data_IF_758951370024
#
_entry.id   IF_758951370024
#
_cell.length_a   1.000
_cell.length_b   1.000
_cell.length_c   1.000
_cell.angle_alpha   90.00
_cell.angle_beta   90.00
_cell.angle_gamma   90.00
#
_symmetry.space_group_name_H-M   'P 1'
#
loop_
_entity.id
_entity.type
_entity.pdbx_description
1 polymer ?
#
# COMPACT_ATOMS: atom_id res chain seq x y z
N UNK A 1 41.92 -59.68 34.86
CA UNK A 1 40.21 -59.76 33.92
C UNK A 1 38.92 -59.42 35.01
N UNK A 2 39.38 -57.59 34.84
CA UNK A 2 37.77 -56.96 36.25
C UNK A 2 36.64 -57.24 35.61
N UNK A 3 35.74 -57.41 36.81
CA UNK A 3 33.93 -57.74 36.87
C UNK A 3 33.46 -56.56 36.42
N UNK A 4 33.90 -56.24 35.11
CA UNK A 4 33.55 -55.06 34.44
C UNK A 4 31.71 -54.99 34.17
N UNK A 5 31.65 -56.34 34.14
CA UNK A 5 30.01 -56.29 33.20
C UNK A 5 29.39 -56.34 34.46
N UNK A 6 29.98 -56.48 35.84
CA UNK A 6 29.29 -56.34 37.76
C UNK A 6 29.00 -55.12 37.55
N UNK A 7 30.34 -54.16 37.30
CA UNK A 7 30.09 -52.81 37.60
C UNK A 7 29.31 -52.04 36.88
N UNK A 8 29.24 -52.24 35.60
CA UNK A 8 28.25 -51.67 34.61
C UNK A 8 26.81 -52.11 34.95
N UNK A 9 26.41 -53.06 35.22
CA UNK A 9 25.15 -53.48 35.95
C UNK A 9 24.98 -52.85 37.69
N UNK A 10 25.62 -52.32 38.24
CA UNK A 10 25.96 -51.85 39.38
C UNK A 10 25.66 -50.46 39.01
N UNK A 11 26.54 -49.58 38.18
CA UNK A 11 26.26 -48.49 38.13
C UNK A 11 25.06 -47.84 37.28
N UNK A 12 24.55 -48.95 36.13
CA UNK A 12 23.09 -48.93 36.22
C UNK A 12 21.77 -48.85 37.38
N UNK A 13 22.13 -50.00 38.21
CA UNK A 13 21.40 -49.75 39.54
C UNK A 13 21.61 -47.96 40.31
N UNK A 14 22.82 -47.51 40.54
CA UNK A 14 22.74 -46.32 40.87
C UNK A 14 22.65 -45.25 40.38
N UNK A 15 21.84 -45.47 38.85
CA UNK A 15 21.57 -44.23 38.04
C UNK A 15 23.06 -43.50 37.15
N UNK A 16 24.09 -44.70 37.49
CA UNK A 16 25.11 -43.96 36.61
C UNK A 16 25.69 -44.04 35.34
N UNK A 17 24.52 -43.60 34.85
CA UNK A 17 24.11 -43.89 33.27
C UNK A 17 25.68 -43.20 32.36
N UNK A 18 26.05 -42.34 33.12
CA UNK A 18 27.29 -41.68 32.47
C UNK A 18 28.42 -42.89 32.12
N UNK A 19 28.78 -43.20 33.52
CA UNK A 19 29.59 -44.63 33.23
C UNK A 19 29.43 -45.99 32.62
N UNK A 20 27.92 -46.11 32.55
CA UNK A 20 27.50 -46.98 31.93
C UNK A 20 27.73 -46.51 29.68
N UNK A 21 27.36 -45.36 29.77
CA UNK A 21 26.86 -44.82 28.39
C UNK A 21 28.65 -44.72 27.74
N UNK A 22 29.47 -44.78 28.45
CA UNK A 22 30.98 -44.73 28.13
C UNK A 22 31.71 -45.84 28.54
N UNK A 23 31.34 -46.75 29.14
CA UNK A 23 31.92 -48.14 28.89
C UNK A 23 30.86 -48.82 27.71
N UNK A 24 29.89 -48.85 27.00
CA UNK A 24 29.46 -49.05 25.48
C UNK A 24 30.10 -48.64 24.65
N UNK A 25 29.77 -47.15 24.61
CA UNK A 25 31.24 -46.59 23.82
C UNK A 25 32.46 -46.93 23.28
N UNK A 26 33.28 -47.21 24.71
CA UNK A 26 35.12 -48.35 24.67
C UNK A 26 34.37 -49.19 23.92
N UNK A 27 33.51 -50.08 24.06
CA UNK A 27 33.14 -51.47 22.95
C UNK A 27 32.66 -51.30 22.04
N UNK A 28 32.35 -50.43 21.51
CA UNK A 28 31.74 -49.67 20.27
C UNK A 28 30.77 -50.31 20.30
N UNK A 29 29.75 -50.48 20.93
CA UNK A 29 28.04 -51.00 21.28
C UNK A 29 27.32 -49.97 20.92
N UNK A 30 27.18 -48.66 20.19
CA UNK A 30 26.33 -47.74 19.81
C UNK A 30 24.94 -47.88 20.03
N UNK A 31 24.27 -49.15 19.77
CA UNK A 31 22.97 -49.07 19.90
C UNK A 31 22.68 -49.51 21.61
N UNK A 32 23.01 -50.66 22.03
CA UNK A 32 23.50 -50.33 23.52
C UNK A 32 23.29 -48.99 24.57
N UNK A 33 24.17 -48.26 24.10
CA UNK A 33 24.58 -47.22 24.37
C UNK A 33 23.35 -46.17 24.48
N UNK A 34 22.74 -45.78 23.10
CA UNK A 34 21.86 -45.25 22.83
C UNK A 34 20.33 -45.79 23.74
N UNK A 35 20.34 -47.31 23.66
CA UNK A 35 18.85 -47.62 24.20
C UNK A 35 19.27 -47.24 26.04
N UNK A 36 20.26 -47.22 26.70
CA UNK A 36 20.29 -46.18 28.11
C UNK A 36 19.71 -45.01 27.42
N UNK A 37 20.73 -43.94 26.72
CA UNK A 37 20.11 -42.87 26.76
C UNK A 37 19.13 -42.25 26.29
N UNK A 38 17.59 -43.33 25.67
CA UNK A 38 16.61 -43.01 25.15
C UNK A 38 15.51 -43.27 26.57
N UNK A 39 15.74 -43.90 27.82
CA UNK A 39 15.11 -43.90 28.55
C UNK A 39 15.48 -42.59 29.50
N UNK A 40 13.56 -42.62 29.89
CA UNK A 40 13.39 -41.53 30.78
C UNK A 40 13.64 -40.72 31.87
N UNK A 41 14.94 -41.31 32.24
CA UNK A 41 15.46 -41.08 33.62
C UNK A 41 16.89 -40.49 33.77
N UNK A 42 17.28 -40.50 32.09
CA UNK A 42 18.77 -39.82 32.09
C UNK A 42 18.33 -38.46 31.08
N UNK A 43 19.56 -37.55 32.17
CA UNK A 43 19.61 -36.02 31.47
C UNK A 43 19.96 -36.06 30.36
N UNK A 44 19.16 -35.32 29.62
CA UNK A 44 19.43 -35.06 28.05
C UNK A 44 20.62 -34.46 27.66
N UNK A 45 21.35 -33.50 28.74
CA UNK A 45 22.62 -33.12 28.58
C UNK A 45 23.31 -34.44 28.69
N UNK A 46 23.82 -35.41 29.10
CA UNK A 46 24.51 -36.74 28.75
C UNK A 46 24.68 -36.83 27.46
N UNK A 47 23.04 -36.79 26.56
CA UNK A 47 23.07 -36.88 25.13
C UNK A 47 24.15 -35.93 24.64
N UNK A 48 24.38 -34.82 24.75
CA UNK A 48 25.14 -34.16 23.85
C UNK A 48 26.21 -34.00 24.38
N UNK A 49 26.88 -34.54 25.58
CA UNK A 49 28.10 -34.87 25.66
C UNK A 49 28.75 -36.20 25.18
N UNK A 50 27.73 -37.15 24.70
CA UNK A 50 28.43 -38.28 23.88
C UNK A 50 28.12 -38.51 22.58
N UNK A 51 27.38 -37.38 22.14
CA UNK A 51 26.76 -37.26 20.60
C UNK A 51 27.85 -37.10 20.02
N UNK A 52 29.54 -36.71 19.76
CA UNK A 52 30.03 -36.06 18.91
C UNK A 52 31.34 -37.67 19.06
N UNK A 53 31.04 -38.70 20.10
CA UNK A 53 31.28 -39.83 20.19
C UNK A 53 30.44 -41.44 19.45
N UNK A 54 29.10 -41.18 19.47
CA UNK A 54 28.69 -42.15 18.99
C UNK A 54 27.72 -41.64 17.57
N UNK A 55 27.65 -40.52 16.94
CA UNK A 55 27.98 -40.12 15.73
C UNK A 55 29.24 -41.19 15.04
N UNK A 56 30.77 -40.74 15.22
CA UNK A 56 31.60 -41.37 14.87
C UNK A 56 31.57 -42.83 14.90
N UNK A 57 30.77 -43.19 15.80
CA UNK A 57 30.76 -44.98 16.43
C UNK A 57 29.78 -45.41 14.79
N UNK A 58 28.76 -45.11 14.97
CA UNK A 58 27.48 -45.04 14.40
C UNK A 58 26.57 -44.36 13.73
N UNK A 59 26.95 -43.17 12.98
CA UNK A 59 26.05 -42.29 12.42
C UNK A 59 24.37 -42.64 11.96
N UNK A 60 24.20 -44.14 11.42
CA UNK A 60 22.50 -44.24 10.91
C UNK A 60 21.62 -44.46 12.33
N UNK A 61 22.22 -45.21 13.25
CA UNK A 61 21.28 -45.17 14.63
C UNK A 61 21.61 -44.30 15.27
N UNK A 62 23.16 -43.31 15.33
CA UNK A 62 22.71 -42.58 16.28
C UNK A 62 21.86 -41.14 16.14
N UNK A 63 21.72 -41.12 14.35
CA UNK A 63 20.54 -39.99 13.75
C UNK A 63 19.16 -40.25 13.83
N UNK A 64 18.82 -41.58 13.57
CA UNK A 64 17.27 -42.56 13.85
C UNK A 64 17.23 -42.06 15.01
N UNK A 65 18.18 -42.13 16.50
CA UNK A 65 17.34 -41.69 17.75
C UNK A 65 17.37 -40.52 17.92
N UNK A 66 18.31 -39.73 17.46
CA UNK A 66 17.44 -38.41 17.42
C UNK A 66 16.36 -37.73 16.91
N UNK A 67 16.33 -38.37 15.56
CA UNK A 67 15.04 -38.44 15.36
C UNK A 67 13.39 -38.86 16.18
N UNK A 68 13.97 -40.04 16.19
CA UNK A 68 12.75 -40.68 17.53
C UNK A 68 12.69 -39.60 18.41
N UNK A 69 13.84 -38.63 19.14
CA UNK A 69 13.39 -38.14 20.19
C UNK A 69 12.94 -36.69 20.04
N UNK A 70 12.73 -36.01 18.20
CA UNK A 70 11.82 -34.70 18.06
C UNK A 70 12.62 -33.76 18.95
N UNK A 71 10.88 -33.37 19.60
CA UNK A 71 11.29 -32.13 20.41
C UNK A 71 12.27 -31.95 21.78
N UNK A 72 12.29 -33.44 22.05
CA UNK A 72 13.43 -33.38 23.36
C UNK A 72 14.76 -33.15 23.18
N UNK A 73 15.04 -32.93 21.73
CA UNK A 73 16.35 -32.39 21.65
C UNK A 73 16.45 -31.18 21.02
N UNK A 74 17.56 -30.25 21.32
CA UNK A 74 17.90 -29.31 20.91
C UNK A 74 19.00 -29.11 19.56
N UNK A 75 18.60 -29.38 17.94
CA UNK A 75 19.35 -29.18 17.34
C UNK A 75 20.84 -28.27 17.30
N UNK A 76 20.26 -27.23 17.62
CA UNK A 76 21.36 -26.47 17.89
C UNK A 76 23.26 -26.54 18.92
N UNK A 77 22.44 -27.36 19.63
CA UNK A 77 23.42 -28.31 21.02
C UNK A 77 24.15 -29.29 19.73
N UNK A 78 23.75 -30.04 18.94
CA UNK A 78 24.42 -30.95 18.51
C UNK A 78 25.12 -30.34 16.77
N UNK A 79 24.89 -29.38 16.87
CA UNK A 79 25.78 -28.63 15.93
C UNK A 79 27.14 -29.12 15.68
N UNK A 80 28.00 -29.26 16.69
CA UNK A 80 29.43 -29.42 17.06
C UNK A 80 29.86 -30.81 16.58
N UNK A 81 28.99 -31.80 16.94
CA UNK A 81 28.84 -33.22 17.09
C UNK A 81 29.05 -33.50 15.60
N UNK A 82 28.09 -33.05 14.68
CA UNK A 82 27.72 -32.98 13.68
C UNK A 82 29.02 -32.50 12.69
N UNK A 83 29.58 -31.02 13.53
CA UNK A 83 30.51 -30.37 12.40
C UNK A 83 31.74 -31.11 12.92
N UNK A 84 32.31 -32.15 13.94
CA UNK A 84 33.53 -32.92 13.72
C UNK A 84 33.63 -33.86 13.40
N UNK A 85 32.29 -34.61 13.15
CA UNK A 85 31.39 -35.97 12.02
C UNK A 85 32.16 -35.33 10.39
N UNK A 86 31.32 -33.92 10.03
CA UNK A 86 31.47 -33.91 8.77
C UNK A 86 32.85 -33.62 8.47
N UNK A 87 33.81 -32.88 9.31
CA UNK A 87 35.25 -32.44 9.49
C UNK A 87 36.29 -34.07 8.59
N UNK A 88 35.69 -34.80 8.99
CA UNK A 88 36.99 -36.05 8.66
C UNK A 88 36.40 -37.03 7.60
N UNK A 89 36.88 -37.26 6.52
CA UNK A 89 37.08 -38.35 5.83
C UNK A 89 36.30 -39.80 5.82
N UNK A 90 34.97 -39.45 5.04
CA UNK A 90 34.00 -40.39 5.64
C UNK A 90 33.71 -41.15 4.36
N UNK A 91 32.51 -42.57 4.52
CA UNK A 91 32.23 -42.55 3.23
C UNK A 91 31.21 -41.92 2.57
N UNK A 92 30.60 -41.82 1.37
CA UNK A 92 29.81 -40.97 0.95
C UNK A 92 28.76 -40.99 0.81
N UNK A 93 28.23 -42.29 1.61
CA UNK A 93 26.77 -42.14 2.17
C UNK A 93 26.82 -41.79 3.42
N UNK A 94 27.90 -42.03 4.30
CA UNK A 94 28.00 -41.99 5.71
C UNK A 94 27.33 -40.35 6.09
N UNK A 95 28.04 -39.25 5.29
CA UNK A 95 27.61 -37.61 5.41
C UNK A 95 25.87 -37.11 4.83
N UNK A 96 25.07 -38.29 4.24
CA UNK A 96 23.88 -38.12 3.88
C UNK A 96 23.18 -38.11 5.06
N UNK A 97 23.83 -39.11 5.91
CA UNK A 97 22.85 -39.34 7.27
C UNK A 97 22.39 -37.85 8.43
N UNK A 98 23.74 -36.94 8.42
CA UNK A 98 23.62 -35.68 8.82
C UNK A 98 22.74 -34.68 8.24
N UNK A 99 22.47 -34.88 7.08
CA UNK A 99 22.33 -33.93 5.79
C UNK A 99 20.37 -34.46 6.12
N UNK A 100 19.79 -36.27 6.71
CA UNK A 100 18.90 -36.76 6.49
C UNK A 100 18.43 -35.84 8.17
N UNK A 101 18.92 -35.96 8.76
CA UNK A 101 18.87 -35.10 10.61
C UNK A 101 18.16 -33.88 10.17
N UNK A 102 19.09 -32.87 9.83
CA UNK A 102 19.47 -31.62 9.15
C UNK A 102 17.90 -31.34 8.57
N UNK A 103 17.09 -31.91 7.76
CA UNK A 103 16.30 -32.13 6.78
C UNK A 103 15.20 -31.97 7.64
N UNK A 104 15.26 -33.48 8.69
CA UNK A 104 13.98 -33.57 9.31
C UNK A 104 14.08 -32.17 10.26
N UNK A 105 14.97 -32.00 10.61
CA UNK A 105 14.99 -30.36 11.92
C UNK A 105 14.41 -29.45 10.99
N UNK A 106 14.94 -28.77 9.29
CA UNK A 106 13.93 -27.39 9.27
C UNK A 106 12.35 -28.32 8.38
N UNK A 107 12.24 -29.48 8.20
CA UNK A 107 10.85 -29.86 7.03
C UNK A 107 9.82 -29.74 8.39
N UNK A 108 10.42 -31.02 9.63
CA UNK A 108 9.35 -31.73 10.19
C UNK A 108 9.32 -31.25 11.39
N UNK A 109 10.16 -30.63 12.44
CA UNK A 109 10.75 -29.60 13.20
C UNK A 109 10.32 -28.35 13.08
N UNK A 110 10.52 -27.60 11.74
CA UNK A 110 10.05 -26.03 11.49
C UNK A 110 11.49 -25.52 12.48
N UNK A 111 12.69 -25.74 12.74
CA UNK A 111 13.60 -25.43 13.62
C UNK A 111 13.80 -24.19 12.29
N UNK A 112 13.80 -23.10 13.59
CA UNK A 112 14.11 -21.41 13.39
C UNK A 112 15.64 -20.86 13.53
N UNK A 113 16.53 -21.58 13.74
CA UNK A 113 18.04 -21.87 14.72
C UNK A 113 18.94 -21.59 13.02
N UNK A 114 19.46 -20.57 13.00
CA UNK A 114 20.48 -19.66 11.94
C UNK A 114 21.55 -21.15 11.78
N UNK A 115 21.86 -21.60 13.18
CA UNK A 115 23.06 -22.31 12.54
C UNK A 115 22.78 -23.83 12.04
N UNK A 116 21.36 -24.14 12.42
CA UNK A 116 21.12 -25.36 11.68
C UNK A 116 20.84 -25.34 10.03
N UNK A 117 20.69 -24.20 9.64
CA UNK A 117 19.81 -23.77 8.68
C UNK A 117 21.51 -23.43 7.48
N UNK A 118 22.51 -22.76 8.06
CA UNK A 118 23.87 -22.48 7.68
C UNK A 118 24.69 -23.88 7.98
N UNK A 119 24.94 -24.81 8.38
CA UNK A 119 25.54 -26.24 8.40
C UNK A 119 24.52 -27.29 7.35
N UNK A 120 23.26 -27.00 7.21
CA UNK A 120 22.93 -27.92 6.31
C UNK A 120 22.99 -26.90 4.63
N UNK A 121 23.01 -25.95 4.68
CA UNK A 121 23.51 -25.46 3.25
C UNK A 121 25.33 -25.18 2.90
N UNK A 122 25.86 -25.32 4.29
CA UNK A 122 27.32 -25.96 3.92
C UNK A 122 27.59 -27.32 2.89
N UNK A 123 26.83 -28.17 3.77
CA UNK A 123 26.76 -29.73 3.36
C UNK A 123 26.08 -29.47 2.09
N UNK A 124 24.89 -28.83 1.59
CA UNK A 124 24.64 -28.91 0.41
C UNK A 124 26.01 -28.48 -1.05
N UNK A 125 25.98 -27.21 -0.39
CA UNK A 125 27.36 -26.47 -1.60
C UNK A 125 28.30 -27.21 -1.66
N UNK A 126 28.76 -28.36 -0.52
CA UNK A 126 29.71 -29.71 -1.12
C UNK A 126 29.51 -31.04 -2.13
N UNK A 127 28.19 -30.76 -2.40
CA UNK A 127 27.76 -31.83 -2.82
C UNK A 127 27.69 -31.87 -4.68
N UNK A 128 27.76 -32.27 -5.02
CA UNK A 128 27.83 -32.20 -6.83
C UNK A 128 26.73 -32.09 -7.35
N UNK A 129 25.62 -32.28 -7.16
CA UNK A 129 23.91 -31.55 -7.39
C UNK A 129 23.73 -30.23 -6.55
N UNK A 130 23.16 -29.50 -7.03
CA UNK A 130 22.78 -28.21 -6.82
C UNK A 130 21.60 -28.30 -6.84
N UNK A 131 20.72 -29.01 -7.67
CA UNK A 131 19.06 -28.90 -7.28
C UNK A 131 18.70 -29.13 -5.87
N UNK A 132 18.90 -29.94 -5.07
CA UNK A 132 18.77 -29.83 -3.66
C UNK A 132 19.55 -28.54 -2.54
N UNK A 133 19.88 -28.22 -3.15
CA UNK A 133 20.94 -26.56 -2.71
C UNK A 133 19.39 -25.38 -2.98
N UNK A 134 19.43 -25.63 -4.92
CA UNK A 134 18.49 -24.34 -4.95
C UNK A 134 16.92 -24.71 -4.30
N UNK A 135 16.80 -26.15 -4.22
CA UNK A 135 15.20 -25.91 -3.98
C UNK A 135 15.20 -25.85 -2.01
N UNK A 136 16.37 -26.27 -1.65
CA UNK A 136 16.58 -25.20 -0.11
C UNK A 136 16.75 -23.74 -0.27
N UNK A 137 17.11 -23.12 -1.17
CA UNK A 137 17.11 -21.94 -1.17
C UNK A 137 15.73 -20.82 -1.71
N UNK A 138 15.03 -21.99 -2.27
CA UNK A 138 13.56 -21.33 -2.68
C UNK A 138 12.60 -21.62 -1.69
N UNK A 139 13.03 -22.34 -0.65
CA UNK A 139 12.09 -22.53 0.26
C UNK A 139 12.16 -21.70 1.37
N UNK A 140 10.76 -20.70 1.34
CA UNK A 140 10.73 -20.05 2.39
C UNK A 140 10.23 -20.77 3.48
N UNK A 141 11.23 -20.88 4.64
CA UNK A 141 11.07 -20.95 5.72
C UNK A 141 10.69 -20.33 6.92
N UNK A 142 9.25 -20.15 7.29
CA UNK A 142 8.84 -18.86 7.57
C UNK A 142 7.51 -19.33 8.02
N UNK A 143 6.45 -19.04 9.46
CA UNK A 143 5.50 -19.77 9.94
C UNK A 143 4.76 -18.48 9.60
N UNK A 144 4.85 -18.04 8.16
CA UNK A 144 3.51 -17.22 7.88
C UNK A 144 2.98 -15.80 8.76
N UNK A 145 3.98 -15.10 9.11
CA UNK A 145 4.08 -13.93 9.97
C UNK A 145 4.51 -12.95 8.66
N UNK A 146 3.91 -11.83 8.82
CA UNK A 146 3.78 -10.91 7.86
C UNK A 146 4.99 -10.17 7.67
N UNK A 147 5.76 -10.25 9.07
CA UNK A 147 6.93 -10.11 9.15
C UNK A 147 8.11 -10.50 9.68
N UNK A 148 8.08 -11.88 9.29
CA UNK A 148 9.19 -12.87 9.80
C UNK A 148 10.39 -12.75 9.01
N UNK A 149 11.36 -13.19 9.38
CA UNK A 149 12.56 -13.41 8.80
C UNK A 149 12.16 -14.68 7.49
N UNK A 150 12.28 -14.56 6.24
CA UNK A 150 11.57 -15.00 5.18
C UNK A 150 12.93 -16.54 5.18
N UNK A 151 14.36 -16.11 5.45
CA UNK A 151 14.95 -16.99 5.70
C UNK A 151 15.99 -17.18 7.29
N UNK A 152 15.94 -18.47 7.26
CA UNK A 152 16.91 -18.60 8.22
C UNK A 152 18.49 -18.77 8.55
N UNK A 153 19.12 -18.65 7.00
CA UNK A 153 20.58 -18.84 7.07
C UNK A 153 20.97 -17.23 6.97
N UNK A 154 22.47 -17.07 7.00
CA UNK A 154 23.13 -16.10 6.91
C UNK A 154 23.40 -15.90 5.23
N UNK A 155 22.78 -14.82 4.71
CA UNK A 155 23.03 -14.36 2.81
C UNK A 155 24.65 -14.36 2.80
N UNK A 156 25.22 -13.29 3.16
CA UNK A 156 26.70 -13.37 3.34
C UNK A 156 27.58 -14.79 3.05
N UNK A 157 27.19 -15.48 4.59
CA UNK A 157 27.65 -16.62 4.88
C UNK A 157 27.52 -17.58 3.88
N UNK A 158 26.44 -17.75 3.21
CA UNK A 158 25.40 -18.71 2.12
C UNK A 158 26.51 -18.18 0.61
N UNK A 159 26.48 -17.19 0.21
CA UNK A 159 27.38 -16.39 -0.90
C UNK A 159 28.59 -16.75 -1.10
N UNK A 160 29.60 -16.47 0.31
CA UNK A 160 30.97 -17.10 0.56
C UNK A 160 30.97 -18.37 0.19
N UNK A 161 30.26 -19.65 1.39
CA UNK A 161 30.53 -20.69 0.33
C UNK A 161 30.18 -20.82 -0.61
N UNK A 162 28.99 -20.58 -1.60
CA UNK A 162 28.43 -20.81 -2.92
C UNK A 162 29.55 -20.30 -4.26
N UNK A 163 30.40 -19.26 -3.48
CA UNK A 163 31.35 -19.03 -4.31
C UNK A 163 32.95 -19.28 -4.22
N UNK A 164 33.11 -19.97 -2.87
CA UNK A 164 34.23 -21.25 -3.01
C UNK A 164 33.97 -22.28 -3.35
N UNK A 165 32.58 -22.48 -3.59
CA UNK A 165 32.56 -24.13 -4.20
C UNK A 165 32.26 -23.64 -5.55
N UNK A 166 32.49 -22.28 -6.38
CA UNK A 166 31.89 -22.62 -7.72
C UNK A 166 30.50 -22.71 -8.36
N UNK A 167 29.22 -22.66 -7.09
CA UNK A 167 27.87 -22.83 -7.42
C UNK A 167 27.53 -21.38 -7.91
N UNK A 168 27.37 -21.54 -9.10
CA UNK A 168 26.93 -19.85 -9.88
C UNK A 168 25.51 -19.68 -9.67
N UNK A 169 24.97 -20.98 -10.31
CA UNK A 169 23.22 -20.80 -10.10
C UNK A 169 22.96 -20.48 -8.56
N UNK A 170 23.22 -20.75 -7.88
CA UNK A 170 22.77 -20.87 -6.13
C UNK A 170 23.39 -19.17 -6.17
N UNK A 171 24.81 -18.73 -6.42
CA UNK A 171 25.35 -17.74 -6.00
C UNK A 171 23.81 -16.55 -7.02
N UNK A 172 23.85 -16.66 -7.66
CA UNK A 172 22.72 -15.71 -8.82
C UNK A 172 21.66 -15.88 -7.86
N UNK A 173 20.63 -16.79 -7.55
CA UNK A 173 19.47 -17.41 -6.58
C UNK A 173 19.62 -16.23 -4.87
N UNK A 174 20.84 -16.13 -4.51
CA UNK A 174 21.34 -16.04 -2.89
C UNK A 174 21.47 -14.16 -3.39
N UNK A 175 22.01 -13.61 -4.34
CA UNK A 175 22.15 -12.39 -5.08
C UNK A 175 20.12 -11.96 -5.41
N UNK A 176 19.79 -12.39 -5.65
CA UNK A 176 17.90 -11.99 -6.58
C UNK A 176 17.50 -12.26 -5.02
N UNK A 177 17.56 -13.13 -3.79
CA UNK A 177 17.20 -12.48 -2.82
C UNK A 177 17.41 -11.26 -1.68
N UNK A 178 18.57 -11.27 -2.04
CA UNK A 178 19.51 -9.63 -1.27
C UNK A 178 19.29 -8.73 -2.01
N UNK A 179 18.31 -8.47 -3.11
CA UNK A 179 17.70 -7.47 -3.81
C UNK A 179 18.89 -6.87 -4.82
N UNK A 180 20.16 -7.82 -4.74
CA UNK A 180 21.50 -7.73 -5.40
C UNK A 180 21.25 -7.68 -7.30
N UNK A 181 20.13 -6.85 -7.67
CA UNK A 181 19.93 -7.74 -8.92
C UNK A 181 20.79 -7.34 -9.97
N UNK A 182 22.00 -6.36 -10.15
CA UNK A 182 22.75 -5.95 -10.28
C UNK A 182 23.93 -7.07 -11.01
N UNK A 183 24.31 -7.70 -9.28
CA UNK A 183 25.86 -8.83 -9.42
C UNK A 183 24.87 -10.02 -9.81
N UNK A 184 23.69 -9.53 -9.31
CA UNK A 184 22.62 -11.19 -9.82
C UNK A 184 22.73 -11.42 -11.56
N UNK A 185 22.45 -10.54 -12.16
CA UNK A 185 22.63 -10.59 -13.40
C UNK A 185 24.01 -10.83 -14.23
N UNK A 186 24.76 -9.85 -13.67
CA UNK A 186 26.14 -10.03 -14.21
C UNK A 186 27.10 -11.09 -14.09
N UNK A 187 26.36 -11.80 -12.83
CA UNK A 187 26.85 -13.36 -12.46
C UNK A 187 26.08 -14.34 -13.28
N UNK A 188 25.15 -14.19 -13.54
CA UNK A 188 24.29 -14.80 -14.53
C UNK A 188 24.40 -15.06 -15.51
N UNK A 189 24.81 -14.17 -16.60
CA UNK A 189 25.31 -13.69 -17.42
C UNK A 189 26.91 -14.38 -17.88
N UNK A 190 27.15 -15.11 -17.05
CA UNK A 190 28.50 -15.99 -17.27
C UNK A 190 28.13 -17.50 -17.00
N UNK A 191 26.82 -17.88 -16.87
CA UNK A 191 26.30 -18.97 -16.18
C UNK A 191 25.13 -19.08 -17.77
N UNK A 192 24.41 -18.84 -17.84
CA UNK A 192 23.24 -18.63 -18.46
C UNK A 192 22.52 -17.41 -19.27
N UNK A 193 21.97 -17.24 -20.56
CA UNK A 193 21.62 -16.03 -20.81
C UNK A 193 19.75 -16.08 -20.52
N UNK A 194 19.21 -17.02 -20.65
CA UNK A 194 18.16 -17.49 -20.25
C UNK A 194 18.17 -16.53 -18.85
N UNK A 195 19.04 -17.44 -18.04
CA UNK A 195 18.90 -16.74 -16.42
C UNK A 195 18.87 -15.33 -16.28
N UNK A 196 19.79 -14.87 -16.74
CA UNK A 196 19.79 -13.64 -17.12
C UNK A 196 18.96 -12.49 -17.48
N UNK A 197 18.20 -13.01 -18.42
CA UNK A 197 16.38 -12.31 -18.55
C UNK A 197 15.91 -12.06 -17.84
N UNK A 198 15.31 -13.96 -17.36
CA UNK A 198 14.70 -13.82 -16.36
C UNK A 198 15.16 -13.27 -14.57
N UNK A 199 16.14 -12.83 -14.48
CA UNK A 199 16.78 -12.41 -13.45
C UNK A 199 16.72 -10.50 -13.44
N UNK A 200 16.57 -10.14 -14.86
CA UNK A 200 16.01 -8.78 -15.48
C UNK A 200 15.11 -8.74 -15.00
N UNK A 201 13.68 -9.41 -15.55
CA UNK A 201 12.44 -9.38 -15.73
C UNK A 201 11.59 -9.40 -14.40
N UNK A 202 12.14 -9.78 -13.26
CA UNK A 202 11.71 -9.90 -12.23
C UNK A 202 11.70 -8.63 -11.36
N UNK A 203 12.43 -7.54 -12.13
CA UNK A 203 12.66 -5.95 -11.10
C UNK A 203 10.95 -5.44 -12.29
N UNK A 204 9.91 -5.78 -11.99
CA UNK A 204 8.99 -4.91 -11.95
C UNK A 204 8.42 -3.55 -11.47
N UNK A 205 8.86 -3.26 -10.42
CA UNK A 205 8.83 -1.75 -10.08
C UNK A 205 9.60 -0.95 -9.87
N UNK A 206 10.82 -0.96 -10.81
CA UNK A 206 11.82 -0.30 -10.80
C UNK A 206 12.20 -0.07 -12.46
N UNK A 207 11.38 0.48 -13.24
CA UNK A 207 11.60 0.60 -14.58
C UNK A 207 13.14 0.63 -14.82
N UNK A 208 13.35 2.08 -14.41
CA UNK A 208 15.30 2.56 -14.56
C UNK A 208 15.99 1.45 -14.36
N UNK A 209 15.98 0.78 -12.81
CA UNK A 209 16.80 -0.54 -13.01
C UNK A 209 16.79 -1.50 -13.85
N UNK A 210 15.52 -2.00 -14.63
CA UNK A 210 15.45 -2.84 -14.87
C UNK A 210 15.91 -2.43 -16.42
N UNK A 211 15.61 -1.10 -17.25
CA UNK A 211 16.13 -0.77 -18.16
C UNK A 211 18.24 -0.78 -18.36
N UNK A 212 18.26 -0.43 -16.95
CA UNK A 212 19.89 -0.71 -16.50
C UNK A 212 20.34 -2.28 -16.91
N UNK A 213 19.52 -2.75 -16.28
CA UNK A 213 20.00 -4.47 -16.39
C UNK A 213 19.93 -5.02 -18.38
N UNK A 214 18.78 -4.77 -17.99
CA UNK A 214 18.84 -5.04 -19.92
C UNK A 214 19.73 -4.72 -20.72
N UNK A 215 19.98 -3.62 -20.22
CA UNK A 215 21.49 -2.79 -21.14
C UNK A 215 22.69 -3.15 -20.81
N UNK A 216 22.88 -3.95 -19.84
CA UNK A 216 23.96 -4.88 -18.88
C UNK A 216 23.99 -6.30 -19.84
N UNK A 217 22.85 -6.73 -20.15
CA UNK A 217 22.64 -8.11 -20.75
C UNK A 217 23.03 -8.09 -22.39
N UNK A 218 22.08 -6.63 -22.64
CA UNK A 218 22.32 -6.31 -24.53
C UNK A 218 23.49 -6.18 -25.02
N UNK A 219 24.50 -5.54 -24.17
CA UNK A 219 25.96 -5.04 -23.87
C UNK A 219 26.81 -6.51 -24.19
N UNK A 220 26.30 -7.47 -23.53
CA UNK A 220 27.11 -8.65 -22.95
C UNK A 220 26.81 -9.31 -24.15
N UNK A 221 25.44 -9.36 -25.06
CA UNK A 221 24.97 -10.68 -26.27
C UNK A 221 25.86 -10.18 -27.25
N UNK A 222 26.14 -8.34 -27.49
CA UNK A 222 26.75 -7.70 -28.60
C UNK A 222 28.54 -7.65 -28.32
N UNK A 223 28.60 -8.14 -27.18
CA UNK A 223 30.11 -7.74 -27.15
C UNK A 223 30.88 -9.66 -27.04
N UNK A 224 30.01 -10.51 -26.35
CA UNK A 224 30.55 -11.89 -26.54
C UNK A 224 30.69 -12.59 -27.86
N UNK A 225 29.78 -11.94 -28.63
CA UNK A 225 29.60 -12.73 -29.96
C UNK A 225 30.30 -12.22 -30.69
N UNK A 226 31.82 -13.11 -30.76
CA UNK A 226 32.85 -13.24 -32.17
C UNK A 226 31.72 -13.61 -33.29
N UNK A 227 30.86 -13.67 -33.64
CA UNK A 227 30.43 -13.86 -34.72
C UNK A 227 30.78 -13.24 -36.04
N UNK A 228 29.96 -13.80 -36.81
CA UNK A 228 30.06 -12.69 -38.21
C UNK A 228 28.97 -11.77 -37.97
N UNK A 229 29.62 -10.09 -38.06
CA UNK A 229 28.92 -8.96 -37.65
C UNK A 229 27.55 -8.72 -37.65
N UNK A 230 26.96 -9.71 -39.18
CA UNK A 230 25.24 -9.47 -39.77
C UNK A 230 24.63 -10.13 -38.45
N UNK A 231 24.95 -11.34 -38.10
CA UNK A 231 23.96 -12.63 -36.86
C UNK A 231 24.19 -11.87 -35.78
N UNK A 232 25.00 -10.79 -35.11
CA UNK A 232 24.60 -10.16 -34.13
C UNK A 232 23.48 -9.39 -33.96
N UNK A 233 23.99 -8.81 -35.16
CA UNK A 233 22.81 -7.29 -35.68
C UNK A 233 21.72 -8.17 -34.97
N UNK A 234 21.21 -9.27 -36.41
CA UNK A 234 19.28 -9.58 -36.05
C UNK A 234 19.51 -10.18 -34.81
N UNK A 235 20.99 -11.18 -33.83
CA UNK A 235 20.08 -11.55 -32.78
C UNK A 235 19.83 -10.12 -31.82
N UNK A 236 20.51 -9.13 -31.85
CA UNK A 236 20.30 -7.73 -31.10
C UNK A 236 18.73 -7.43 -31.09
N UNK A 237 18.32 -7.09 -32.44
CA UNK A 237 17.11 -6.77 -32.91
C UNK A 237 16.35 -8.07 -32.48
N UNK A 238 16.20 -9.12 -32.53
CA UNK A 238 15.39 -10.11 -31.50
C UNK A 238 15.80 -9.74 -30.06
N UNK A 239 16.29 -9.41 -29.83
CA UNK A 239 16.33 -9.16 -28.44
C UNK A 239 15.94 -8.22 -27.98
N UNK A 240 15.96 -6.87 -28.65
CA UNK A 240 15.11 -5.53 -28.80
C UNK A 240 13.56 -6.07 -28.60
N UNK A 241 13.23 -6.73 -29.63
CA UNK A 241 11.64 -6.98 -29.80
C UNK A 241 11.30 -7.86 -28.75
N UNK A 242 12.08 -8.54 -27.88
CA UNK A 242 11.54 -8.94 -26.75
C UNK A 242 11.95 -8.47 -25.54
N UNK A 243 12.43 -7.26 -25.31
CA UNK A 243 12.33 -6.30 -24.28
C UNK A 243 11.00 -5.48 -23.65
N UNK A 244 9.76 -5.60 -24.85
CA UNK A 244 8.31 -4.90 -24.47
C UNK A 244 8.17 -3.70 -24.34
N UNK A 245 9.34 -3.38 -25.72
CA UNK A 245 9.18 -1.53 -25.45
C UNK A 245 10.55 -0.52 -24.57
N UNK A 246 10.89 -1.46 -23.82
CA UNK A 246 11.56 -1.05 -22.87
C UNK A 246 12.93 -0.35 -23.02
N UNK A 247 13.36 -0.94 -23.93
CA UNK A 247 14.91 -0.58 -24.56
C UNK A 247 14.70 0.24 -26.35
N UNK A 248 15.01 0.89 -26.62
CA UNK A 248 15.13 1.34 -27.76
C UNK A 248 16.48 0.92 -28.96
N UNK A 249 16.45 1.03 -29.69
CA UNK A 249 17.48 1.04 -30.79
C UNK A 249 18.49 2.12 -30.53
N UNK A 250 18.62 3.22 -29.98
CA UNK A 250 19.26 4.54 -29.59
C UNK A 250 19.89 3.88 -28.37
N UNK A 251 19.31 3.38 -27.25
CA UNK A 251 19.84 2.83 -26.50
C UNK A 251 21.38 1.58 -26.62
N UNK A 252 20.63 0.79 -27.80
CA UNK A 252 21.89 -0.30 -28.09
C UNK A 252 22.71 0.56 -29.18
N UNK A 253 22.67 1.30 -29.77
CA UNK A 253 23.87 1.53 -31.24
C UNK A 253 24.66 1.84 -30.73
N UNK A 254 25.19 2.52 -29.68
CA UNK A 254 26.17 3.14 -29.00
C UNK A 254 27.37 2.08 -28.52
N UNK A 255 26.86 0.45 -28.33
CA UNK A 255 27.28 -0.43 -28.21
C UNK A 255 27.95 -1.17 -29.67
N UNK A 256 27.63 -1.01 -30.56
CA UNK A 256 27.98 -1.37 -31.86
C UNK A 256 29.64 -0.69 -32.92
N UNK A 257 30.53 -1.14 -32.89
CA UNK A 257 31.79 -0.42 -33.96
C UNK A 257 31.42 0.27 -34.84
N UNK A 258 31.75 1.52 -34.88
CA UNK A 258 31.80 2.40 -35.91
C UNK A 258 31.41 2.38 -37.61
N UNK A 259 31.63 1.02 -37.78
CA UNK A 259 31.89 0.42 -38.92
C UNK A 259 30.94 -0.79 -39.52
N UNK A 260 29.81 -0.79 -38.53
CA UNK A 260 28.09 -1.62 -38.88
C UNK A 260 27.53 -0.91 -39.85
N UNK A 261 26.92 -1.42 -41.07
CA UNK A 261 26.32 -1.00 -42.22
C UNK A 261 24.87 -0.59 -41.58
N UNK A 262 24.20 0.82 -41.74
CA UNK A 262 22.66 1.30 -41.60
C UNK A 262 22.21 0.33 -42.04
N UNK A 263 22.13 -0.25 -43.25
CA UNK A 263 21.26 -0.68 -43.97
C UNK A 263 20.51 -2.38 -43.10
N UNK A 264 21.58 -2.69 -42.38
CA UNK A 264 21.12 -3.56 -41.14
C UNK A 264 19.99 -3.39 -40.40
N UNK A 265 20.15 -1.99 -40.11
CA UNK A 265 19.15 -1.50 -38.94
C UNK A 265 18.02 -0.74 -39.44
N UNK A 266 17.96 -0.67 -40.87
CA UNK A 266 17.29 0.20 -41.43
C UNK A 266 15.56 0.12 -41.15
N UNK A 267 15.29 -0.99 -41.34
CA UNK A 267 13.82 -1.42 -41.09
C UNK A 267 13.18 -0.94 -39.67
N UNK A 268 13.82 -1.09 -38.66
CA UNK A 268 13.50 -1.07 -37.21
C UNK A 268 13.67 0.18 -36.75
N UNK A 269 15.10 0.94 -37.24
CA UNK A 269 14.61 2.37 -37.46
C UNK A 269 13.82 3.53 -38.36
N UNK A 270 13.35 2.70 -39.49
CA UNK A 270 11.97 3.09 -39.85
C UNK A 270 11.41 3.13 -38.92
N UNK A 271 10.84 1.85 -38.82
CA UNK A 271 9.90 1.18 -37.48
C UNK A 271 9.88 2.60 -36.52
N UNK A 272 10.41 2.29 -35.60
CA UNK A 272 10.90 3.40 -34.59
C UNK A 272 10.45 4.73 -34.54
N UNK A 273 10.80 5.51 -35.86
CA UNK A 273 10.59 6.87 -36.60
C UNK A 273 9.14 7.14 -36.85
N UNK A 274 8.41 5.94 -37.20
CA UNK A 274 7.01 5.83 -37.49
C UNK A 274 5.84 6.01 -36.17
N UNK A 275 6.70 5.42 -35.05
CA UNK A 275 5.98 5.38 -34.33
C UNK A 275 6.14 6.63 -33.35
N UNK A 276 7.57 7.30 -33.21
CA UNK A 276 7.50 8.57 -32.68
C UNK A 276 6.60 9.82 -33.54
N UNK A 277 6.67 9.53 -35.01
CA UNK A 277 5.84 10.53 -35.49
C UNK A 277 3.99 10.07 -35.25
N UNK A 278 3.90 8.56 -34.88
CA UNK A 278 1.99 9.18 -34.46
C UNK A 278 2.25 9.15 -32.72
N UNK A 279 3.20 9.14 -32.35
CA UNK A 279 2.92 9.61 -30.63
C UNK A 279 2.91 11.08 -30.78
N UNK A 280 3.75 12.03 -31.68
CA UNK A 280 4.15 13.19 -31.90
C UNK A 280 2.34 14.20 -32.46
N UNK A 281 2.10 13.41 -33.49
CA UNK A 281 0.80 13.59 -33.81
C UNK A 281 -0.52 13.19 -32.90
N UNK A 282 -0.42 12.49 -32.11
CA UNK A 282 -1.48 11.82 -31.01
C UNK A 282 -1.46 12.87 -29.86
N UNK A 283 0.43 13.43 -29.67
CA UNK A 283 -0.28 14.36 -28.23
C UNK A 283 -0.40 15.75 -29.04
N UNK A 284 -0.57 16.31 -30.05
CA UNK A 284 -1.12 17.57 -31.02
C UNK A 284 -1.88 17.16 -31.12
N UNK A 285 -2.94 16.02 -30.96
CA UNK A 285 -4.56 15.99 -31.02
C UNK A 285 -5.03 16.16 -29.97
N UNK A 286 -4.31 15.18 -28.61
CA UNK A 286 -4.30 15.77 -27.54
C UNK A 286 -3.81 17.48 -26.86
N UNK A 287 -3.04 17.75 -27.41
CA UNK A 287 -3.15 19.20 -27.09
C UNK A 287 -4.22 20.20 -27.81
N UNK A 288 -4.73 19.91 -28.83
CA UNK A 288 -5.64 20.71 -29.71
C UNK A 288 -7.18 20.43 -28.95
N UNK A 289 -7.33 19.10 -28.55
CA UNK A 289 -8.53 18.77 -27.98
C UNK A 289 -8.72 19.91 -26.62
N UNK A 290 -7.62 19.46 -25.59
CA UNK A 290 -7.16 20.39 -24.61
C UNK A 290 -7.47 21.66 -24.83
N UNK A 291 -6.80 22.61 -26.07
CA UNK A 291 -7.24 24.03 -26.02
C UNK A 291 -8.30 24.09 -26.73
N UNK A 292 -9.10 23.43 -27.22
CA UNK A 292 -10.65 23.61 -27.87
C UNK A 292 -11.39 23.53 -26.44
N UNK A 293 -10.96 22.90 -25.62
CA UNK A 293 -11.92 22.74 -24.60
C UNK A 293 -11.50 24.23 -23.27
N UNK A 294 -10.34 24.62 -23.38
CA UNK A 294 -10.47 25.39 -23.00
C UNK A 294 -10.99 26.94 -23.19
N UNK A 295 -10.73 26.99 -24.92
CA UNK A 295 -11.68 27.81 -25.51
C UNK A 295 -12.93 28.43 -25.05
N UNK A 296 -13.58 26.87 -25.36
CA UNK A 296 -15.48 26.59 -24.83
C UNK A 296 -15.20 27.26 -23.62
N UNK A 297 -14.77 26.73 -22.62
CA UNK A 297 -14.71 27.36 -21.15
C UNK A 297 -14.69 28.90 -20.74
N UNK A 298 -13.63 29.62 -21.66
CA UNK A 298 -13.26 30.84 -21.79
C UNK A 298 -14.60 31.36 -22.45
N UNK A 299 -15.16 31.05 -23.15
CA UNK A 299 -16.44 31.18 -24.40
C UNK A 299 -17.69 31.65 -23.47
N UNK A 300 -17.75 29.90 -22.48
CA UNK A 300 -18.95 30.18 -21.67
C UNK A 300 -18.70 31.18 -20.83
N UNK A 301 -17.60 31.53 -19.91
CA UNK A 301 -17.49 32.38 -18.73
C UNK A 301 -18.12 33.82 -19.19
N UNK A 302 -17.17 34.04 -20.90
CA UNK A 302 -17.66 35.48 -21.42
C UNK A 302 -19.01 35.50 -21.37
N UNK A 303 -19.90 34.48 -22.29
CA UNK A 303 -21.50 34.33 -21.80
C UNK A 303 -21.88 34.73 -20.60
N UNK A 304 -21.53 33.66 -19.51
CA UNK A 304 -21.95 34.05 -18.11
C UNK A 304 -21.70 35.01 -17.39
N UNK A 305 -20.77 35.81 -17.34
CA UNK A 305 -20.46 37.47 -17.01
C UNK A 305 -21.32 38.09 -17.87
N UNK A 306 -22.06 38.36 -18.72
CA UNK A 306 -22.86 39.05 -19.78
C UNK A 306 -24.30 38.73 -19.26
N UNK A 307 -24.91 37.92 -18.14
CA UNK A 307 -26.08 37.46 -17.93
C UNK A 307 -25.91 38.14 -17.12
N UNK A 308 -27.64 39.44 -17.35
CA UNK A 308 -28.38 40.15 -16.69
C UNK A 308 -29.46 39.64 -16.46
N UNK A 309 -30.38 39.82 -15.05
CA UNK A 309 -31.82 39.53 -14.56
C UNK A 309 -32.46 40.82 -14.60
N UNK A 310 -33.43 40.98 -15.48
CA UNK A 310 -34.22 42.20 -15.23
C UNK A 310 -35.05 42.26 -13.86
N UNK A 311 -35.48 43.18 -13.37
CA UNK A 311 -35.83 42.81 -11.49
C UNK A 311 -36.99 44.19 -12.09
N UNK A 312 -38.44 44.02 -11.73
CA UNK A 312 -39.49 44.90 -11.64
C UNK A 312 -39.10 45.62 -10.60
N UNK A 313 -39.52 46.94 -10.07
CA UNK A 313 -39.70 47.94 -9.01
C UNK A 313 -40.83 47.17 -8.21
N UNK A 314 -41.60 46.22 -8.27
CA UNK A 314 -42.79 45.88 -7.69
C UNK A 314 -42.08 44.28 -7.19
N UNK A 315 -41.23 43.69 -7.75
CA UNK A 315 -40.86 42.50 -7.62
C UNK A 315 -41.05 42.30 -5.74
N UNK A 316 -41.63 41.12 -5.27
CA UNK A 316 -41.79 41.00 -3.75
C UNK A 316 -40.90 39.62 -3.28
N UNK A 317 -40.10 39.81 -2.16
CA UNK A 317 -39.24 39.07 -1.69
C UNK A 317 -40.33 37.87 -1.26
N UNK A 318 -39.65 36.25 -1.61
CA UNK A 318 -40.89 35.18 -1.46
C UNK A 318 -41.27 34.72 0.22
N UNK A 319 -39.96 35.21 0.96
CA UNK A 319 -40.45 34.72 2.37
C UNK A 319 -41.15 35.72 2.81
N UNK A 320 -41.03 37.00 3.10
CA UNK A 320 -41.73 38.31 3.04
C UNK A 320 -42.77 39.09 2.90
N UNK A 321 -42.90 38.83 1.50
CA UNK A 321 -43.72 39.73 0.24
C UNK A 321 -43.73 40.86 0.46
N UNK A 322 -42.91 41.63 0.85
CA UNK A 322 -42.56 43.03 0.95
C UNK A 322 -41.07 43.60 -0.65
N UNK A 323 -41.37 44.47 -0.77
CA UNK A 323 -40.96 45.24 -2.15
C UNK A 323 -39.09 45.05 -2.05
N UNK A 324 -38.39 44.22 -3.11
CA UNK A 324 -36.99 43.85 -2.74
C UNK A 324 -35.80 45.28 -2.50
N UNK A 325 -36.57 46.18 -3.64
CA UNK A 325 -36.16 47.60 -4.04
C UNK A 325 -36.53 48.45 -2.64
N UNK A 326 -36.64 48.07 -1.37
CA UNK A 326 -37.46 49.05 -0.61
C UNK A 326 -36.11 50.15 -0.53
N UNK A 327 -36.21 51.31 -0.64
CA UNK A 327 -35.25 52.04 -0.49
C UNK A 327 -36.04 52.93 1.00
N UNK A 328 -35.09 52.69 1.87
CA UNK A 328 -34.96 53.39 3.28
C UNK A 328 -37.15 53.22 3.72
N UNK A 329 -37.15 51.89 4.42
CA UNK A 329 -38.75 52.07 5.12
C UNK A 329 -38.80 50.88 6.50
N UNK A 330 -38.00 51.64 7.68
CA UNK A 330 -38.58 50.83 9.00
C UNK A 330 -38.55 49.66 9.27
N UNK A 331 -36.81 49.20 9.47
CA UNK A 331 -36.44 47.98 9.93
C UNK A 331 -35.69 48.65 11.27
N UNK A 332 -36.16 49.15 12.71
CA UNK A 332 -35.72 49.51 14.09
C UNK A 332 -34.74 48.09 14.31
N UNK A 333 -34.00 47.98 13.92
CA UNK A 333 -33.09 47.25 15.12
C UNK A 333 -31.46 48.44 15.15
N UNK A 334 -31.53 48.89 16.09
CA UNK A 334 -30.30 49.37 16.40
C UNK A 334 -30.19 51.04 16.10
N UNK A 335 -29.97 51.53 17.00
CA UNK A 335 -29.19 53.46 16.58
C UNK A 335 -28.12 53.32 16.08
N UNK A 336 -28.35 53.72 14.78
CA UNK A 336 -27.15 54.93 14.57
C UNK A 336 -28.16 55.44 13.05
N UNK A 337 -27.70 57.21 12.99
CA UNK A 337 -28.04 58.27 11.76
C UNK A 337 -27.14 57.82 10.87
N UNK A 338 -27.09 57.52 9.55
CA UNK A 338 -26.14 57.99 8.75
C UNK A 338 -27.03 58.08 7.04
N UNK A 339 -26.98 59.18 6.72
CA UNK A 339 -27.75 59.13 5.32
C UNK A 339 -27.54 58.44 4.45
N UNK A 340 -28.22 58.66 3.07
CA UNK A 340 -27.97 57.81 1.59
C UNK A 340 -28.01 56.63 2.19
N UNK A 341 -28.94 55.91 1.34
CA UNK A 341 -29.11 54.40 1.50
C UNK A 341 -28.48 53.17 0.75
N UNK A 342 -27.65 52.44 1.60
CA UNK A 342 -27.46 51.36 1.11
C UNK A 342 -28.51 50.19 0.71
N UNK A 343 -28.51 49.65 -0.20
CA UNK A 343 -29.57 49.32 -1.09
C UNK A 343 -29.42 47.97 -0.06
N UNK A 344 -30.25 47.67 0.92
CA UNK A 344 -30.12 45.49 1.57
C UNK A 344 -29.93 44.81 0.71
N UNK A 345 -28.68 43.66 0.95
CA UNK A 345 -27.88 43.02 -0.03
C UNK A 345 -29.86 42.24 -0.45
N UNK A 346 -29.98 41.65 -1.58
CA UNK A 346 -30.87 40.79 -2.16
C UNK A 346 -30.32 39.73 -2.77
N UNK A 347 -31.01 38.61 -2.90
CA UNK A 347 -30.60 37.27 -3.89
C UNK A 347 -31.91 37.22 -5.05
N UNK A 348 -31.40 36.88 -6.01
CA UNK A 348 -32.00 36.54 -7.34
C UNK A 348 -31.71 35.06 -7.87
N UNK A 349 -32.23 34.27 -8.00
CA UNK A 349 -31.92 33.29 -8.46
C UNK A 349 -32.37 33.16 -10.47
N UNK A 350 -31.79 32.13 -10.94
CA UNK A 350 -32.09 31.97 -12.20
C UNK A 350 -33.57 31.87 -12.70
N UNK A 351 -34.40 30.90 -11.87
CA UNK A 351 -35.57 31.11 -11.77
C UNK A 351 -36.51 31.65 -11.51
N UNK A 352 -36.02 33.23 -11.57
CA UNK A 352 -36.71 34.42 -11.02
C UNK A 352 -37.17 34.74 -9.63
N UNK A 353 -36.98 34.07 -8.97
CA UNK A 353 -37.49 34.24 -7.12
C UNK A 353 -36.47 34.87 -6.59
N UNK A 354 -36.60 35.91 -6.48
CA UNK A 354 -36.17 36.99 -5.88
C UNK A 354 -36.23 36.96 -3.98
N UNK A 355 -35.30 37.28 -3.01
CA UNK A 355 -35.27 37.37 -1.54
C UNK A 355 -34.48 37.99 -1.07
N UNK A 356 -34.20 38.92 0.36
CA UNK A 356 -33.85 39.49 0.90
C UNK A 356 -32.84 38.80 0.94
N UNK A 357 -32.08 39.07 1.24
CA UNK A 357 -30.40 38.22 2.06
C UNK A 357 -30.75 37.51 3.24
N UNK A 358 -31.86 38.52 4.52
CA UNK A 358 -32.13 38.27 5.79
C UNK A 358 -32.85 37.02 5.94
N UNK A 359 -33.74 37.14 4.99
CA UNK A 359 -35.07 36.25 4.72
C UNK A 359 -34.27 34.96 4.29
N UNK A 360 -34.02 34.71 2.90
CA UNK A 360 -32.91 34.18 2.38
C UNK A 360 -32.41 33.50 3.62
N UNK A 361 -31.55 33.73 4.22
CA UNK A 361 -30.65 33.00 5.70
C UNK A 361 -31.38 32.84 6.30
N UNK A 362 -32.55 33.33 6.63
CA UNK A 362 -33.91 32.96 8.22
C UNK A 362 -34.74 31.55 7.70
N UNK A 363 -34.77 31.37 6.11
CA UNK A 363 -35.48 30.31 5.60
C UNK A 363 -34.57 29.41 5.55
N UNK A 364 -32.98 29.40 4.99
CA UNK A 364 -32.37 28.51 4.38
C UNK A 364 -31.96 27.26 5.65
N UNK A 365 -32.07 28.41 7.07
CA UNK A 365 -31.20 27.87 8.33
C UNK A 365 -32.22 26.93 8.89
N UNK A 366 -33.50 27.17 8.52
CA UNK A 366 -34.86 26.62 9.18
C UNK A 366 -34.89 24.98 8.50
N UNK A 367 -34.89 25.05 6.83
CA UNK A 367 -35.05 24.13 6.33
C UNK A 367 -33.72 23.17 6.02
N UNK A 368 -32.92 23.57 6.52
CA UNK A 368 -31.10 22.84 6.35
C UNK A 368 -31.17 21.59 7.47
N UNK A 369 -29.79 20.63 7.45
CA UNK A 369 -29.27 20.22 8.18
C UNK A 369 -28.53 21.42 9.60
N UNK A 370 -28.82 20.58 10.35
CA UNK A 370 -28.29 21.25 11.76
C UNK A 370 -27.11 21.93 11.46
N UNK A 371 -26.27 20.97 11.03
CA UNK A 371 -24.71 21.34 10.79
C UNK A 371 -24.46 22.23 9.79
N UNK A 372 -25.25 22.68 8.88
CA UNK A 372 -24.76 23.42 7.67
C UNK A 372 -25.56 24.80 8.20
N UNK A 373 -27.18 24.70 8.96
CA UNK A 373 -27.57 25.85 9.66
C UNK A 373 -26.52 26.47 10.71
N UNK A 374 -25.81 25.81 11.69
CA UNK A 374 -24.33 26.30 12.52
C UNK A 374 -23.88 26.85 11.80
N UNK A 375 -23.26 26.33 10.82
CA UNK A 375 -22.26 26.68 9.73
C UNK A 375 -22.60 28.33 9.45
N UNK A 376 -23.23 28.39 8.41
CA UNK A 376 -24.10 29.15 8.30
C UNK A 376 -24.26 30.16 9.31
N UNK A 377 -24.68 30.71 10.55
CA UNK A 377 -24.88 31.21 11.48
C UNK A 377 -23.72 31.80 12.15
N UNK A 378 -22.38 30.48 12.41
CA UNK A 378 -21.08 30.82 12.14
C UNK A 378 -20.61 32.15 11.63
N UNK A 379 -20.83 31.94 10.09
CA UNK A 379 -20.29 32.63 9.32
C UNK A 379 -21.18 34.17 9.51
N UNK A 380 -22.07 33.76 9.46
CA UNK A 380 -22.90 35.48 9.86
C UNK A 380 -22.28 36.32 10.88
N UNK A 381 -22.00 35.69 11.93
CA UNK A 381 -21.74 36.12 13.55
C UNK A 381 -20.43 36.73 13.10
N UNK A 382 -19.17 36.30 12.53
CA UNK A 382 -17.75 36.52 11.85
C UNK A 382 -17.83 37.66 11.14
N UNK A 383 -18.62 37.69 10.27
CA UNK A 383 -18.67 38.70 9.20
C UNK A 383 -19.69 40.17 9.91
N UNK A 384 -20.59 39.71 10.70
CA UNK A 384 -21.35 40.80 11.99
C UNK A 384 -20.04 41.45 13.07
N UNK A 385 -19.19 40.49 13.32
CA UNK A 385 -18.01 40.78 14.51
C UNK A 385 -17.24 41.68 13.49
N UNK A 386 -16.85 41.49 12.32
CA UNK A 386 -15.98 42.43 11.69
C UNK A 386 -16.55 43.84 10.83
N UNK A 387 -17.51 43.61 10.82
CA UNK A 387 -18.07 45.09 10.02
C UNK A 387 -18.25 45.65 11.54
N UNK A 388 -18.33 44.89 12.56
CA UNK A 388 -18.50 45.97 14.10
C UNK A 388 -17.07 46.65 14.44
N UNK A 389 -15.85 46.09 14.09
CA UNK A 389 -14.90 46.13 14.37
C UNK A 389 -14.54 47.38 13.26
N UNK A 390 -14.79 47.15 11.74
CA UNK A 390 -14.38 48.30 11.33
C UNK A 390 -15.31 49.52 11.40
N UNK A 391 -16.07 49.42 11.84
CA UNK A 391 -17.45 50.47 12.14
C UNK A 391 -16.54 51.32 13.57
N UNK A 392 -15.73 50.22 14.02
CA UNK A 392 -15.47 51.03 15.77
C UNK A 392 -13.65 51.70 15.53
N UNK A 393 -12.90 50.90 14.59
CA UNK A 393 -11.61 51.72 13.89
C UNK A 393 -11.67 53.32 12.98
N UNK A 394 -13.00 53.11 12.86
CA UNK A 394 -13.20 54.75 11.81
C UNK A 394 -13.42 55.80 12.62
N UNK A 395 -14.06 55.20 14.21
CA UNK A 395 -14.21 56.13 15.41
C UNK A 395 -13.08 56.33 16.24
N UNK A 396 -11.53 56.17 15.82
CA UNK A 396 -10.42 56.42 17.09
C UNK A 396 -9.13 57.54 16.09
N UNK A 397 -8.84 57.94 16.21
CA UNK A 397 -8.05 59.14 15.56
C UNK A 397 -6.84 58.46 16.18
N UNK A 398 -5.62 57.81 15.34
CA UNK A 398 -4.22 58.36 15.68
C UNK A 398 -3.49 56.78 14.82
N UNK A 399 -2.97 57.08 13.78
CA UNK A 399 -1.50 56.07 13.85
C UNK A 399 -1.82 55.23 12.74
N UNK A 400 -1.68 55.50 11.06
CA UNK A 400 -1.63 54.61 9.93
C UNK A 400 -0.75 53.24 10.01
N UNK A 401 -1.42 51.70 9.94
CA UNK A 401 -0.39 51.35 8.61
C UNK A 401 -1.67 50.11 8.88
N UNK A 402 -2.05 50.08 7.05
CA UNK A 402 -2.05 48.73 6.38
C UNK A 402 -3.84 48.28 6.67
N UNK A 403 -4.66 48.92 6.12
CA UNK A 403 -6.11 48.53 5.88
C UNK A 403 -6.27 47.96 4.90
N UNK A 404 -5.21 47.13 4.33
CA UNK A 404 -5.21 46.67 2.83
C UNK A 404 -5.49 44.92 2.93
N UNK A 405 -5.57 44.71 4.39
CA UNK A 405 -4.94 42.97 4.89
C UNK A 405 -6.12 42.68 5.22
N UNK A 406 -7.36 42.94 5.71
CA UNK A 406 -8.58 42.67 6.26
C UNK A 406 -9.44 42.48 4.50
N UNK A 407 -10.02 43.36 3.95
CA UNK A 407 -10.66 43.18 3.07
C UNK A 407 -10.60 41.95 1.95
N UNK A 408 -9.60 40.73 1.66
CA UNK A 408 -9.78 39.72 0.82
C UNK A 408 -9.97 38.72 1.79
N UNK A 409 -10.22 39.02 3.24
CA UNK A 409 -10.87 37.75 4.08
C UNK A 409 -12.15 37.42 4.25
N UNK A 410 -12.62 39.19 4.34
CA UNK A 410 -13.83 39.20 4.62
C UNK A 410 -15.26 39.04 3.42
N UNK A 411 -14.08 39.41 2.00
CA UNK A 411 -14.20 39.06 0.49
C UNK A 411 -15.45 37.46 0.41
N UNK A 412 -13.82 36.62 0.98
CA UNK A 412 -13.66 35.23 0.84
C UNK A 412 -15.01 34.85 1.72
N UNK A 413 -14.71 35.29 3.04
CA UNK A 413 -16.24 34.93 4.34
C UNK A 413 -17.61 35.51 3.60
N UNK A 414 -17.73 36.43 2.81
CA UNK A 414 -18.76 37.12 1.86
C UNK A 414 -19.33 35.45 0.96
N UNK A 415 -18.32 35.06 0.28
CA UNK A 415 -18.34 34.65 -0.98
C UNK A 415 -18.61 32.83 -0.25
N UNK A 416 -18.19 32.73 1.10
CA UNK A 416 -18.54 31.27 1.33
C UNK A 416 -20.53 31.42 2.19
N UNK A 417 -20.23 32.67 2.54
CA UNK A 417 -22.11 32.35 3.42
C UNK A 417 -22.65 32.44 1.87
N UNK A 418 -22.47 33.26 0.85
CA UNK A 418 -23.00 33.17 -0.71
C UNK A 418 -22.98 31.81 -1.03
N UNK A 419 -22.52 31.11 -1.48
CA UNK A 419 -22.20 29.48 -1.50
C UNK A 419 -22.71 28.65 -1.05
N UNK A 420 -23.14 28.62 0.50
CA UNK A 420 -23.87 28.46 1.54
C UNK A 420 -25.32 28.32 1.19
N UNK A 421 -25.71 29.48 1.51
CA UNK A 421 -26.85 30.11 1.19
C UNK A 421 -27.78 30.37 -0.20
N UNK A 422 -26.93 30.58 -1.37
CA UNK A 422 -27.72 30.83 -2.65
C UNK A 422 -26.87 29.28 -3.80
N UNK A 423 -26.66 28.53 -2.68
CA UNK A 423 -26.63 27.24 -3.69
C UNK A 423 -27.96 26.56 -4.36
N UNK A 424 -29.09 26.79 -4.64
CA UNK A 424 -30.00 26.00 -4.58
C UNK A 424 -31.58 27.57 -4.11
N UNK A 425 -32.49 27.71 -4.84
CA UNK A 425 -33.71 28.27 -4.62
C UNK A 425 -34.29 27.38 -3.54
N UNK A 426 -34.78 27.99 -2.40
CA UNK A 426 -35.70 27.72 -1.68
C UNK A 426 -37.01 27.50 -2.00
N UNK A 427 -37.22 27.81 -3.28
CA UNK A 427 -38.99 27.05 -3.42
C UNK A 427 -38.73 26.60 -4.56
N UNK A 428 -37.70 26.06 -5.72
CA UNK A 428 -37.34 25.72 -6.49
C UNK A 428 -36.40 24.07 -6.64
N UNK A 429 -35.58 24.28 -5.18
CA UNK A 429 -34.82 23.17 -5.05
C UNK A 429 -34.89 22.53 -4.06
N UNK A 430 -33.86 21.47 -3.92
CA UNK A 430 -34.29 20.52 -2.89
C UNK A 430 -34.47 20.54 -1.65
N UNK A 431 -34.73 21.89 -1.01
CA UNK A 431 -34.95 22.11 0.28
C UNK A 431 -36.62 21.96 -0.37
N UNK A 432 -37.54 22.63 -0.78
CA UNK A 432 -38.71 22.69 -0.79
C UNK A 432 -39.17 20.85 -1.14
N UNK A 433 -38.17 20.19 -1.59
CA UNK A 433 -38.77 18.79 -1.67
C UNK A 433 -38.91 18.05 -0.48
N UNK A 434 -38.05 18.55 0.22
CA UNK A 434 -37.82 17.98 1.57
C UNK A 434 -39.12 18.66 2.68
N UNK A 435 -39.22 19.30 1.99
CA UNK A 435 -40.24 20.53 3.08
C UNK A 435 -41.53 19.26 3.04
N UNK A 436 -41.80 18.72 1.82
CA UNK A 436 -43.10 17.85 1.54
C UNK A 436 -43.26 16.68 2.69
N UNK A 437 -42.15 16.22 2.69
CA UNK A 437 -41.83 14.96 3.73
C UNK A 437 -42.19 15.64 5.13
N UNK A 438 -42.42 16.72 6.08
CA UNK A 438 -42.55 16.93 6.72
C UNK A 438 -43.98 17.00 7.28
N UNK A 439 -44.61 16.64 8.70
CA UNK A 439 -45.84 16.30 8.80
C UNK A 439 -46.34 18.37 9.42
N UNK A 440 -47.21 18.19 8.44
CA UNK A 440 -48.35 19.36 8.32
C UNK A 440 -48.53 19.68 9.94
N UNK A 441 -48.43 19.18 10.83
CA UNK A 441 -48.24 19.69 12.37
C UNK A 441 -46.88 19.91 12.73
N UNK A 442 -46.10 20.58 13.15
CA UNK A 442 -45.17 20.21 14.04
C UNK A 442 -45.02 20.07 15.44
N UNK A 443 -43.90 19.08 15.69
CA UNK A 443 -44.30 18.89 17.35
C UNK A 443 -44.46 20.37 18.25
N UNK A 444 -43.98 21.31 18.05
CA UNK A 444 -43.84 22.75 18.27
C UNK A 444 -45.57 23.47 18.39
N UNK A 445 -46.09 23.61 16.92
CA UNK A 445 -47.29 23.67 16.84
C UNK A 445 -49.01 23.15 17.58
N UNK A 446 -48.62 21.93 18.67
CA UNK A 446 -49.48 21.07 18.95
C UNK A 446 -50.37 21.73 19.81
N UNK A 447 -49.91 23.16 20.87
CA UNK A 447 -50.44 23.66 21.42
C UNK A 447 -51.87 24.25 20.28
N UNK A 448 -51.43 25.14 19.19
CA UNK A 448 -52.57 25.27 18.01
C UNK A 448 -53.26 24.40 17.95
N UNK A 449 -52.74 22.99 17.22
CA UNK A 449 -54.34 21.87 17.02
C UNK A 449 -54.80 21.90 18.36
N UNK A 450 -54.38 21.73 19.19
CA UNK A 450 -55.30 21.69 20.58
C UNK A 450 -56.45 22.65 20.51
N UNK A 451 -56.21 23.93 20.49
CA UNK A 451 -56.92 25.13 20.62
C UNK A 451 -57.95 25.04 19.22
N UNK A 452 -57.66 24.08 18.42
CA UNK A 452 -59.19 24.10 17.46
C UNK A 452 -59.48 22.54 17.88
N UNK A 453 -59.57 21.76 19.01
CA UNK A 453 -60.29 20.75 18.95
C UNK A 453 -61.32 21.09 18.87
N UNK A 454 -62.33 21.17 18.54
CA UNK A 454 -64.08 20.99 18.64
C UNK A 454 -64.54 20.38 19.81
N UNK A 455 -64.45 20.73 21.52
CA UNK A 455 -65.48 19.96 22.42
C UNK A 455 -66.77 19.33 21.83
N UNK A 456 -67.36 18.18 21.54
CA UNK A 456 -68.89 17.81 20.94
C UNK A 456 -69.68 18.51 22.12
N UNK A 457 -70.58 19.16 22.52
CA UNK A 457 -71.84 19.49 23.41
C UNK A 457 -72.93 18.48 23.23
N UNK A 458 -72.97 17.65 24.03
CA UNK A 458 -74.26 16.93 24.51
C UNK A 458 -75.45 18.06 23.62
N UNK A 459 -76.33 17.04 22.88
CA UNK A 459 -77.32 17.65 22.16
C UNK A 459 -78.22 17.56 22.86
N UNK A 460 -78.82 18.53 23.12
CA UNK A 460 -80.45 18.08 23.27
C UNK A 460 -81.10 19.56 22.66
N UNK A 461 -81.59 19.47 21.37
CA UNK A 461 -82.62 20.23 20.77
C UNK A 461 -82.89 19.66 19.05
N UNK A 462 -84.03 18.97 19.49
CA UNK A 462 -85.00 18.53 18.03
C UNK A 462 -84.65 19.44 17.00
N UNK A 463 -84.63 18.39 15.88
CA UNK A 463 -84.24 18.61 14.52
C UNK A 463 -85.92 18.91 13.67
N UNK A 464 -86.11 20.14 13.17
CA UNK A 464 -87.13 20.22 12.31
C UNK A 464 -86.97 19.98 11.01
N UNK A 465 -87.17 19.30 10.32
CA UNK A 465 -87.34 19.18 8.91
C UNK A 465 -88.30 19.94 7.96
N UNK A 466 -87.55 21.36 7.22
CA UNK A 466 -88.53 22.01 6.58
C UNK A 466 -87.97 21.10 5.17
N UNK A 467 -88.92 20.72 4.40
CA UNK A 467 -88.65 20.53 3.25
C UNK A 467 -89.34 21.52 2.23
N UNK A 468 -89.20 21.07 0.76
CA UNK A 468 -89.80 21.35 -0.63
C UNK A 468 -89.04 22.73 -0.61
N UNK A 469 -89.23 23.16 -2.68
CA UNK A 469 -88.84 22.57 -3.26
C UNK A 469 -88.67 23.40 -4.47
N UNK A 470 -88.05 23.40 -5.26
CA UNK A 470 -87.54 24.09 -6.32
C UNK A 470 -87.12 25.27 -7.15
#
# INVERSE_FOLDING_TARGET
>A
MGRVDELVYFAGLKEQYEIVVHHYIQQGEARKALEVLQRHNVPVDLVYKFAPDLIMLDAYETVESWMMARNKLNPGKLIPAMMRYVSEPHAKNETHEVIKYLEFCVKDLNNEDPGVHNLLLSLYSKKADESQLLQFLDTKFGSGQANGPEFFYEPQYALRLCLQAKRMRACVRIYSMMSMHEEAVALALRVDLELAKAEADKVEDDEELRKKLWLKVAKHVIEQEKGVKRENIKKAIEFLSETNNLLKIEDILPFFPDFVLIDDFKEEICKSLKDYNSQIEQLKAEMDDATRGADNIRSDIGALAQRYTVIDREEECGVCRRKILTVGGLHQVGRSYTSVGHMAPFYVFPCGHAFHANCLIAHVTRCTSQAQAERILNLQKQLSLMDRKAAKDNGGTGNGESIVSSAPTVDKLRSQLDDAVASECPFCGDLMIKEISLPFILPGESVEKASWEIKPQPASQKILPMTMSI
#
